data_IF_790043479442
#
_entry.id   IF_790043479442
#
_cell.length_a   1.000
_cell.length_b   1.000
_cell.length_c   1.000
_cell.angle_alpha   90.00
_cell.angle_beta   90.00
_cell.angle_gamma   90.00
#
_symmetry.space_group_name_H-M   'P 1'
#
loop_
_entity.id
_entity.type
_entity.pdbx_description
1 polymer ?
#
# COMPACT_ATOMS: atom_id res chain seq x y z
N UNK A 1 -7.46 -12.07 8.55
CA UNK A 1 -7.92 -12.37 7.29
C UNK A 1 -6.97 -10.77 6.62
N UNK A 2 -6.14 -11.47 5.38
CA UNK A 2 -5.33 -10.25 5.02
C UNK A 2 -5.95 -9.11 4.87
N UNK A 3 -5.66 -7.65 4.38
CA UNK A 3 -5.83 -6.66 4.34
C UNK A 3 -5.43 -6.57 3.02
N UNK A 4 -5.55 -5.87 1.88
CA UNK A 4 -4.96 -5.43 1.00
C UNK A 4 -5.32 -3.69 0.76
N UNK A 5 -4.56 -2.91 -0.55
CA UNK A 5 -5.01 -1.58 -0.74
C UNK A 5 -3.34 -0.86 -0.74
N UNK A 6 -3.68 0.58 -1.14
CA UNK A 6 -2.67 1.22 -1.57
C UNK A 6 -2.35 2.23 0.46
N UNK A 7 -1.05 2.55 0.00
CA UNK A 7 -0.12 3.14 1.25
C UNK A 7 0.77 4.71 0.04
N UNK A 8 1.31 5.35 1.60
CA UNK A 8 1.97 6.35 1.36
C UNK A 8 2.86 6.38 2.70
N UNK A 9 4.28 6.50 2.60
CA UNK A 9 4.63 6.52 3.63
C UNK A 9 5.52 8.09 3.90
N UNK A 10 5.20 8.71 4.66
CA UNK A 10 4.96 10.14 5.22
C UNK A 10 5.54 9.99 6.81
N UNK A 11 6.34 10.90 6.85
CA UNK A 11 7.13 11.22 8.09
C UNK A 11 7.13 10.14 9.07
N UNK A 12 8.02 9.18 8.85
CA UNK A 12 7.77 7.96 9.82
C UNK A 12 6.28 7.29 9.70
N UNK A 13 4.88 7.40 8.97
CA UNK A 13 3.98 7.02 9.30
C UNK A 13 3.33 6.26 7.59
N UNK A 14 2.82 5.32 8.04
CA UNK A 14 2.21 4.77 7.03
C UNK A 14 0.54 5.40 6.90
N UNK A 15 -0.10 6.01 5.53
CA UNK A 15 -1.07 6.32 5.04
C UNK A 15 -1.88 5.79 4.24
N UNK A 16 -3.06 5.62 4.13
CA UNK A 16 -3.37 5.06 3.02
C UNK A 16 -4.72 4.55 2.99
N UNK A 17 -5.45 3.63 2.06
CA UNK A 17 -6.31 2.71 2.34
C UNK A 17 -6.33 1.37 2.32
N UNK A 18 -7.03 1.21 3.63
CA UNK A 18 -7.07 -1.03 3.54
C UNK A 18 -8.75 -1.30 3.17
N UNK A 19 -8.43 -2.57 2.97
CA UNK A 19 -10.02 -3.14 3.22
C UNK A 19 -9.39 -5.16 3.36
N UNK A 20 -10.54 -5.67 3.91
CA UNK A 20 -10.37 -6.85 3.31
C UNK A 20 -9.98 -7.63 2.38
N UNK A 21 -9.44 -8.19 1.90
CA UNK A 21 -9.06 -8.86 0.52
C UNK A 21 -10.38 -9.61 -0.43
N UNK A 22 -11.27 -9.67 0.71
CA UNK A 22 -12.55 -10.42 -0.07
C UNK A 22 -13.43 -9.39 -0.22
N UNK A 23 -13.28 -7.89 0.14
CA UNK A 23 -13.92 -7.21 -0.27
C UNK A 23 -13.33 -5.55 -1.46
N UNK A 24 -12.01 -7.25 -1.71
CA UNK A 24 -11.42 -6.24 -3.25
C UNK A 24 -11.66 -7.02 -4.63
N UNK A 25 -11.03 -6.56 -5.33
CA UNK A 25 -11.77 -7.35 -6.93
C UNK A 25 -10.11 -8.33 -6.93
N UNK A 26 -10.81 -9.00 -7.88
CA UNK A 26 -10.30 -10.92 -8.41
C UNK A 26 -9.92 -10.49 -10.06
N UNK A 27 -9.13 -9.57 -10.26
CA UNK A 27 -9.05 -9.29 -11.66
C UNK A 27 -7.82 -10.82 -12.51
N UNK A 28 -7.34 -11.22 -11.78
CA UNK A 28 -6.62 -12.43 -12.46
C UNK A 28 -7.07 -13.44 -10.96
N UNK A 29 -7.44 -14.71 -11.40
CA UNK A 29 -7.85 -16.19 -10.61
C UNK A 29 -6.95 -16.13 -9.42
N UNK A 30 -7.35 -15.77 -8.06
CA UNK A 30 -6.70 -16.11 -6.47
C UNK A 30 -5.68 -14.99 -6.68
N UNK A 31 -5.59 -13.82 -6.84
CA UNK A 31 -4.75 -12.62 -7.03
C UNK A 31 -6.00 -11.36 -6.85
N UNK A 32 -5.93 -11.00 -5.52
CA UNK A 32 -6.96 -10.43 -5.00
C UNK A 32 -6.23 -8.74 -4.39
N UNK A 33 -6.94 -8.00 -5.09
CA UNK A 33 -6.43 -6.42 -5.53
C UNK A 33 -7.31 -5.19 -4.80
N UNK A 34 -6.93 -4.20 -4.47
CA UNK A 34 -8.20 -3.31 -4.27
C UNK A 34 -8.58 -2.54 -5.16
N UNK A 35 -10.10 -1.47 -5.91
CA UNK A 35 -10.20 -1.37 -6.61
C UNK A 35 -9.13 0.41 -6.75
N UNK A 36 -8.59 0.19 -5.32
CA UNK A 36 -8.01 1.82 -5.36
C UNK A 36 -7.19 2.20 -6.83
N UNK A 37 -7.27 3.41 -6.53
CA UNK A 37 -5.97 4.41 -7.35
C UNK A 37 -5.38 5.12 -6.10
N UNK A 38 -3.65 5.48 -6.68
CA UNK A 38 -2.97 6.27 -5.79
C UNK A 38 -3.86 8.38 -6.51
N UNK A 39 -3.65 8.21 -7.44
CA UNK A 39 -4.27 9.66 -8.08
C UNK A 39 -5.60 10.14 -7.74
N UNK A 40 -6.43 9.17 -7.64
CA UNK A 40 -8.18 9.77 -6.89
C UNK A 40 -7.44 9.87 -5.56
N UNK A 41 -7.29 9.14 -5.38
CA UNK A 41 -7.28 9.19 -3.39
C UNK A 41 -5.85 9.92 -3.52
N UNK A 42 -4.97 10.53 -3.43
CA UNK A 42 -4.21 11.78 -3.26
C UNK A 42 -4.99 12.46 -3.62
N UNK A 43 -5.40 13.17 -4.90
CA UNK A 43 -6.38 14.41 -5.58
C UNK A 43 -7.31 14.95 -4.70
N UNK A 44 -8.28 13.52 -4.96
CA UNK A 44 -9.82 13.68 -4.55
C UNK A 44 -10.31 13.52 -3.35
N UNK A 45 -9.47 12.27 -2.66
CA UNK A 45 -9.87 12.44 -1.48
C UNK A 45 -8.70 12.13 -0.62
N UNK A 46 -8.15 13.54 0.13
CA UNK A 46 -6.26 13.13 0.77
C UNK A 46 -6.79 13.33 2.32
N UNK A 47 -7.96 13.52 2.61
CA UNK A 47 -8.55 13.47 3.96
C UNK A 47 -8.74 11.59 4.29
N UNK A 48 -9.18 11.33 3.61
CA UNK A 48 -9.50 10.08 3.74
C UNK A 48 -8.39 9.07 4.22
N UNK A 49 -7.40 9.25 3.39
CA UNK A 49 -6.31 8.76 3.28
C UNK A 49 -4.92 9.11 4.37
N UNK A 50 -5.35 10.75 5.02
CA UNK A 50 -4.50 10.91 5.84
C UNK A 50 -3.60 11.70 5.37
N UNK A 51 -3.83 12.00 4.42
CA UNK A 51 -2.36 13.07 4.02
C UNK A 51 -2.24 14.44 4.27
N UNK A 52 -1.22 14.91 5.18
CA UNK A 52 -1.04 16.46 6.02
C UNK A 52 -1.04 17.20 4.61
N UNK A 53 -1.62 18.36 5.53
CA UNK A 53 -1.76 19.59 4.71
C UNK A 53 -0.65 19.94 3.61
N UNK A 54 0.84 19.79 4.64
CA UNK A 54 1.76 20.30 4.00
C UNK A 54 2.10 19.49 2.86
N UNK A 55 1.55 18.19 2.20
CA UNK A 55 2.07 17.44 1.45
C UNK A 55 0.99 17.41 0.05
N UNK A 56 -0.69 18.60 0.48
CA UNK A 56 -1.70 18.26 -0.27
C UNK A 56 -1.12 18.51 -1.79
N UNK A 57 -0.15 19.78 -1.94
CA UNK A 57 0.00 20.56 -3.50
C UNK A 57 1.81 19.69 -3.96
N UNK A 58 1.66 18.53 -3.56
CA UNK A 58 2.91 17.75 -4.04
C UNK A 58 2.09 16.34 -4.87
N UNK A 59 2.88 16.03 -5.92
CA UNK A 59 2.33 15.15 -6.59
C UNK A 59 2.46 13.96 -5.74
N UNK A 60 1.43 13.02 -6.02
CA UNK A 60 1.59 11.57 -4.48
C UNK A 60 2.76 11.02 -5.33
N UNK A 61 3.09 11.25 -6.53
CA UNK A 61 4.46 10.29 -7.62
C UNK A 61 6.08 11.15 -6.28
N UNK A 62 5.86 12.09 -5.57
CA UNK A 62 6.97 12.82 -4.78
C UNK A 62 7.43 11.96 -3.48
N UNK A 63 5.89 10.90 -3.11
CA UNK A 63 5.99 10.43 -1.94
C UNK A 63 6.06 9.03 -2.33
N UNK A 64 7.10 8.41 -1.47
CA UNK A 64 7.08 6.88 -1.38
C UNK A 64 5.99 5.81 -0.63
N UNK A 65 5.77 5.41 -2.20
CA UNK A 65 4.14 4.87 -1.67
C UNK A 65 4.71 3.20 -2.43
N UNK A 66 3.14 2.48 -2.15
CA UNK A 66 3.12 1.01 -2.39
C UNK A 66 1.68 0.29 -2.79
N UNK A 67 1.75 -1.12 -2.69
CA UNK A 67 0.79 -1.84 -2.86
C UNK A 67 0.65 -2.81 -2.39
N UNK A 68 -0.13 -3.25 -1.83
CA UNK A 68 -0.21 -4.20 -0.86
C UNK A 68 -1.60 -5.22 -1.73
N UNK A 69 -1.42 -6.91 -1.89
CA UNK A 69 -2.37 -7.71 -2.70
C UNK A 69 -2.33 -9.09 -2.23
N UNK A 70 -3.43 -10.12 -2.17
CA UNK A 70 -3.06 -11.01 -1.88
C UNK A 70 -3.28 -12.09 -3.26
N UNK A 71 -2.53 -13.06 -2.96
CA UNK A 71 -2.48 -14.17 -3.78
C UNK A 71 -2.68 -15.63 -2.86
N UNK A 72 -4.08 -15.72 -2.80
CA UNK A 72 -5.09 -16.83 -2.25
C UNK A 72 -4.13 -18.27 -2.71
N UNK A 73 -4.05 -18.10 -3.60
CA UNK A 73 -3.06 -19.77 -4.17
C UNK A 73 -1.91 -20.14 -3.60
N UNK A 74 -0.87 -18.85 -2.84
CA UNK A 74 -0.15 -18.97 -2.61
C UNK A 74 -0.11 -18.58 -0.60
N UNK A 75 -1.52 -18.02 -0.39
CA UNK A 75 -1.50 -17.83 0.72
C UNK A 75 -0.29 -17.28 1.57
N UNK A 76 -0.35 -15.89 0.76
CA UNK A 76 0.86 -14.84 0.50
C UNK A 76 0.51 -13.37 0.63
N UNK A 77 0.57 -12.49 1.08
CA UNK A 77 0.18 -11.08 0.72
C UNK A 77 1.60 -10.60 0.18
N UNK A 78 1.70 -9.87 -1.20
CA UNK A 78 2.67 -9.43 -1.88
C UNK A 78 2.66 -7.90 -1.93
N UNK A 79 3.50 -7.25 -1.14
CA UNK A 79 3.66 -6.09 -1.22
C UNK A 79 4.64 -5.20 -2.37
N UNK A 80 4.22 -4.81 -2.93
CA UNK A 80 4.72 -3.93 -4.39
C UNK A 80 5.29 -2.17 -3.57
N UNK A 81 6.13 -1.93 -3.25
CA UNK A 81 6.41 -0.75 -2.87
C UNK A 81 8.12 -0.24 -3.34
N UNK A 82 8.07 1.41 -3.35
CA UNK A 82 9.65 2.00 -3.23
C UNK A 82 10.77 1.20 -2.58
N UNK A 83 11.82 1.19 -3.55
CA UNK A 83 12.53 0.74 -3.04
C UNK A 83 13.42 1.43 -1.57
N UNK A 84 13.07 3.06 -1.44
CA UNK A 84 13.75 3.43 -0.28
C UNK A 84 12.64 2.55 1.14
N UNK A 85 11.91 1.89 1.02
CA UNK A 85 11.24 1.24 2.29
C UNK A 85 11.12 -0.03 2.77
N UNK A 86 12.54 -0.35 1.51
CA UNK A 86 13.26 -1.90 2.10
C UNK A 86 13.85 -1.93 3.75
N UNK A 87 13.88 -0.63 4.36
CA UNK A 87 14.17 -1.25 5.79
C UNK A 87 13.76 -1.84 6.76
N UNK A 88 13.97 -2.20 8.07
CA UNK A 88 12.76 -2.90 8.56
C UNK A 88 11.88 -2.14 9.35
N UNK A 89 12.32 -0.98 9.55
CA UNK A 89 11.44 -0.05 10.45
C UNK A 89 10.02 0.12 9.52
N UNK A 90 10.32 0.44 8.28
CA UNK A 90 9.40 0.99 7.43
C UNK A 90 8.87 -0.53 7.28
N UNK A 91 8.87 -1.84 6.89
CA UNK A 91 8.36 -3.17 6.77
C UNK A 91 7.50 -3.12 7.60
N UNK A 92 7.90 -3.15 8.89
CA UNK A 92 7.44 -3.17 10.45
C UNK A 92 5.70 -2.05 10.26
N UNK A 93 6.25 -1.11 9.96
CA UNK A 93 4.71 0.03 10.18
C UNK A 93 4.20 -0.13 8.52
N UNK A 94 4.26 -1.06 7.80
CA UNK A 94 3.56 -1.08 6.51
C UNK A 94 2.62 -2.38 7.20
N UNK A 95 3.35 -3.23 7.32
CA UNK A 95 2.88 -4.53 7.86
C UNK A 95 2.08 -4.50 9.03
N UNK A 96 1.80 -3.40 10.50
CA UNK A 96 0.64 -3.31 11.41
C UNK A 96 -0.43 -2.08 10.63
N UNK A 97 0.14 -1.55 9.72
CA UNK A 97 -1.07 -0.82 8.81
C UNK A 97 -2.03 -1.59 8.04
N UNK A 98 -2.03 -2.42 7.38
CA UNK A 98 -2.38 -3.31 6.86
C UNK A 98 -2.81 -4.92 8.02
N UNK A 99 -2.37 -4.52 9.25
CA UNK A 99 -2.97 -5.60 10.00
C UNK A 99 -2.26 -7.21 9.54
N UNK A 100 -1.17 -7.05 9.25
CA UNK A 100 -0.81 -8.57 8.46
C UNK A 100 0.37 -9.59 9.60
N UNK A 101 0.55 -9.26 10.73
CA UNK A 101 0.89 -9.90 11.94
C UNK A 101 0.92 -11.51 11.89
N UNK A 102 1.53 -12.39 11.71
CA UNK A 102 1.61 -13.69 11.73
C UNK A 102 1.23 -14.06 10.19
N UNK A 103 1.10 -13.08 9.16
CA UNK A 103 0.63 -13.52 8.10
C UNK A 103 2.24 -13.92 6.98
N UNK A 104 2.47 -14.82 5.78
CA UNK A 104 3.59 -14.40 5.26
C UNK A 104 3.16 -13.78 3.86
N UNK A 105 4.36 -12.73 3.86
CA UNK A 105 4.42 -11.11 3.28
C UNK A 105 5.57 -12.06 2.55
N UNK A 106 5.22 -11.32 1.50
CA UNK A 106 6.01 -11.39 0.06
C UNK A 106 6.76 -9.57 -0.98
N UNK A 107 7.91 -9.43 -0.30
CA UNK A 107 8.06 -7.98 -0.55
C UNK A 107 8.60 -8.08 -1.85
N UNK A 108 8.68 -6.69 -2.88
CA UNK A 108 8.73 -6.63 -4.10
C UNK A 108 9.00 -5.02 -4.28
N UNK A 109 9.75 -4.63 -4.99
CA UNK A 109 10.53 -3.72 -5.27
C UNK A 109 9.71 -3.13 -6.76
N UNK A 110 8.89 -2.09 -6.69
CA UNK A 110 8.60 -2.70 -8.24
C UNK A 110 9.01 -0.53 -8.78
N UNK A 111 9.61 -1.13 -10.06
CA UNK A 111 10.22 0.29 -10.60
C UNK A 111 9.12 1.28 -11.22
N UNK A 112 7.81 1.54 -10.93
CA UNK A 112 6.52 1.87 -11.05
C UNK A 112 6.55 3.00 -9.95
N UNK A 113 6.84 2.69 -8.59
CA UNK A 113 6.76 3.34 -7.33
C UNK A 113 7.71 4.02 -6.86
N UNK A 114 9.06 4.26 -8.10
CA UNK A 114 9.60 5.53 -7.72
C UNK A 114 9.75 6.84 -7.60
N UNK A 115 10.06 7.14 -6.59
CA UNK A 115 9.74 9.28 -5.93
C UNK A 115 11.06 9.39 -7.57
N UNK A 116 10.05 10.72 -8.08
CA UNK A 116 10.36 11.53 -8.98
C UNK A 116 10.43 12.98 -8.32
#
# INVERSE_FOLDING_TARGET
MPNIGIFWYVQERVIGRRLPFKNGECGIPGLWDSPDNHVDFWEIYPAEIGVPVALRQTDYQSVPRGRVIYDERKRATLIYMDKSLFDDVSKQRIRAFFQLEGQKIIWRCDPHYRVF
#
